data_IF_425387855576
#
_entry.id   IF_425387855576
#
_cell.length_a   1.000
_cell.length_b   1.000
_cell.length_c   1.000
_cell.angle_alpha   90.00
_cell.angle_beta   90.00
_cell.angle_gamma   90.00
#
_symmetry.space_group_name_H-M   'P 1'
#
loop_
_entity.id
_entity.type
_entity.pdbx_description
1 polymer ?
#
# COMPACT_ATOMS: atom_id res chain seq x y z
N UNK A 1 -27.34 16.98 -1.04
CA UNK A 1 -26.38 17.48 -0.76
C UNK A 1 -25.63 16.45 -1.03
N UNK A 2 -23.41 16.67 -1.36
CA UNK A 2 -22.72 15.94 -1.34
C UNK A 2 -22.55 15.33 0.12
N UNK A 3 -22.79 16.52 1.46
CA UNK A 3 -22.63 16.54 3.00
C UNK A 3 -23.88 16.56 3.35
N UNK A 4 -24.49 16.73 3.21
CA UNK A 4 -26.58 16.66 3.86
C UNK A 4 -25.77 16.01 5.19
N UNK A 5 -25.52 14.60 5.32
CA UNK A 5 -25.15 13.40 6.63
C UNK A 5 -23.89 12.82 7.11
N UNK A 6 -23.57 12.80 8.46
CA UNK A 6 -22.69 12.65 8.94
C UNK A 6 -21.84 11.33 7.96
N UNK A 7 -22.30 10.50 8.02
CA UNK A 7 -22.12 8.89 7.01
C UNK A 7 -21.44 9.85 5.68
N UNK A 8 -21.59 10.57 5.25
CA UNK A 8 -21.43 11.02 3.72
C UNK A 8 -19.88 11.95 3.91
N UNK A 9 -20.02 12.95 4.68
CA UNK A 9 -18.58 13.17 5.61
C UNK A 9 -17.62 12.15 5.78
N UNK A 10 -17.74 11.16 6.31
CA UNK A 10 -17.12 10.19 7.02
C UNK A 10 -16.34 9.59 5.69
N UNK A 11 -17.47 9.05 4.72
CA UNK A 11 -17.35 8.30 3.68
C UNK A 11 -16.02 8.73 2.55
N UNK A 12 -16.11 10.37 2.58
CA UNK A 12 -15.33 11.32 1.80
C UNK A 12 -14.23 11.51 2.70
N UNK A 13 -14.03 11.39 3.82
CA UNK A 13 -12.65 11.06 4.84
C UNK A 13 -11.82 10.54 4.65
N UNK A 14 -12.71 9.14 4.33
CA UNK A 14 -11.86 7.35 3.91
C UNK A 14 -10.78 7.24 2.92
N UNK A 15 -11.51 8.34 1.86
CA UNK A 15 -11.43 8.46 0.74
C UNK A 15 -10.48 9.20 0.22
N UNK A 16 -9.83 9.99 1.37
CA UNK A 16 -8.83 11.36 1.47
C UNK A 16 -9.51 12.11 0.41
N UNK A 17 -10.87 12.45 0.20
CA UNK A 17 -11.72 13.67 -0.86
C UNK A 17 -11.80 14.31 0.18
N UNK A 18 -11.32 16.08 0.46
CA UNK A 18 -11.80 16.74 1.27
C UNK A 18 -12.55 17.81 0.53
N UNK A 19 -14.14 17.85 0.83
CA UNK A 19 -14.69 18.68 0.33
C UNK A 19 -14.96 20.28 0.74
N UNK A 20 -14.82 21.21 0.14
CA UNK A 20 -14.99 22.75 -0.03
C UNK A 20 -16.59 23.45 -0.39
N UNK A 21 -16.99 23.70 0.51
CA UNK A 21 -18.66 24.39 0.24
C UNK A 21 -18.40 25.50 -0.58
N UNK A 22 -19.42 25.50 -2.08
CA UNK A 22 -19.55 26.60 -2.35
C UNK A 22 -20.56 27.08 -2.82
N UNK A 23 -20.89 28.64 -2.78
CA UNK A 23 -22.16 29.26 -3.24
C UNK A 23 -21.93 30.23 -4.68
N UNK A 24 -23.25 30.35 -5.07
CA UNK A 24 -23.41 31.17 -6.33
C UNK A 24 -23.54 32.75 -5.51
N UNK A 25 -22.60 33.94 -6.06
CA UNK A 25 -23.26 35.12 -5.78
C UNK A 25 -23.63 35.41 -7.15
N UNK A 26 -24.51 36.64 -7.61
CA UNK A 26 -24.36 37.29 -8.77
C UNK A 26 -24.24 38.76 -7.91
N UNK A 27 -23.29 39.27 -9.05
CA UNK A 27 -22.60 40.21 -9.33
C UNK A 27 -23.54 40.89 -10.67
N UNK A 28 -24.09 41.88 -10.70
CA UNK A 28 -24.87 42.22 -12.06
C UNK A 28 -25.35 40.91 -12.98
N UNK A 29 -25.42 40.86 -14.26
CA UNK A 29 -26.20 39.87 -15.09
C UNK A 29 -25.22 38.28 -15.05
N UNK A 30 -23.95 38.26 -14.44
CA UNK A 30 -22.84 37.36 -14.33
C UNK A 30 -23.11 36.57 -12.87
N UNK A 31 -23.36 35.63 -13.38
CA UNK A 31 -22.82 34.48 -11.92
C UNK A 31 -21.91 33.58 -11.24
N UNK A 32 -21.23 33.87 -10.73
CA UNK A 32 -20.00 33.85 -9.95
C UNK A 32 -19.98 32.76 -8.86
N UNK A 33 -19.73 31.16 -8.74
CA UNK A 33 -19.32 30.72 -7.58
C UNK A 33 -17.91 30.94 -6.91
N UNK A 34 -18.15 31.10 -5.23
CA UNK A 34 -17.63 31.62 -4.87
C UNK A 34 -17.68 30.35 -3.71
N UNK A 35 -16.09 30.65 -2.68
CA UNK A 35 -16.37 29.39 -1.28
C UNK A 35 -16.76 30.21 -0.37
N UNK A 36 -18.11 29.36 -0.07
CA UNK A 36 -18.41 29.20 1.20
C UNK A 36 -17.59 29.24 2.61
N UNK A 37 -17.02 30.59 2.91
CA UNK A 37 -16.03 30.10 3.79
C UNK A 37 -16.34 29.63 5.37
N UNK A 38 -17.57 30.44 5.85
CA UNK A 38 -18.42 30.26 7.17
C UNK A 38 -18.64 28.60 7.05
N UNK A 39 -19.65 27.97 6.26
CA UNK A 39 -19.99 26.71 6.18
C UNK A 39 -18.67 25.76 5.90
N UNK A 40 -17.39 26.17 4.95
CA UNK A 40 -16.59 25.31 4.85
C UNK A 40 -15.81 25.40 6.22
N UNK A 41 -16.03 26.49 7.11
CA UNK A 41 -15.12 25.90 8.51
C UNK A 41 -16.34 25.28 9.58
N UNK A 42 -17.19 25.22 9.51
CA UNK A 42 -17.85 24.48 10.24
C UNK A 42 -17.84 23.13 9.50
N UNK A 43 -18.17 22.73 7.89
CA UNK A 43 -17.55 21.00 8.09
C UNK A 43 -16.28 20.86 8.74
N UNK A 44 -15.04 21.68 8.25
CA UNK A 44 -13.93 21.38 9.04
C UNK A 44 -14.26 21.03 9.86
N UNK A 45 -14.48 21.88 10.84
CA UNK A 45 -14.81 21.36 12.37
C UNK A 45 -15.35 19.69 12.83
N UNK A 46 -16.47 19.77 12.00
CA UNK A 46 -16.87 18.23 12.35
C UNK A 46 -15.72 17.27 11.29
N UNK A 47 -15.85 17.65 10.60
CA UNK A 47 -14.32 16.75 9.70
C UNK A 47 -13.31 16.24 10.78
N UNK A 48 -12.69 17.14 11.47
CA UNK A 48 -11.87 17.09 12.55
C UNK A 48 -12.28 15.64 14.04
N UNK A 49 -13.67 16.41 13.68
CA UNK A 49 -14.05 15.68 15.23
C UNK A 49 -14.39 14.13 15.04
N UNK A 50 -15.12 13.98 13.65
CA UNK A 50 -15.12 12.33 13.19
C UNK A 50 -13.46 12.10 13.51
N UNK A 51 -12.51 12.66 12.77
CA UNK A 51 -11.30 12.15 12.29
C UNK A 51 -10.61 11.36 14.17
N UNK A 52 -11.15 12.46 15.02
CA UNK A 52 -10.78 12.10 16.47
C UNK A 52 -11.89 10.80 17.00
N UNK A 53 -12.49 11.20 16.85
CA UNK A 53 -13.97 9.74 17.31
C UNK A 53 -13.09 8.39 16.72
N UNK A 54 -13.06 8.81 15.18
CA UNK A 54 -12.28 7.31 14.67
C UNK A 54 -10.85 7.19 15.08
N UNK A 55 -9.93 7.74 15.06
CA UNK A 55 -8.57 7.29 15.90
C UNK A 55 -9.18 6.55 17.40
N UNK A 56 -9.94 7.39 18.03
CA UNK A 56 -10.35 6.94 18.92
C UNK A 56 -11.01 5.47 19.47
N UNK A 57 -12.10 5.28 18.46
CA UNK A 57 -12.30 4.10 18.68
C UNK A 57 -11.22 3.02 17.75
N UNK A 58 -10.60 3.12 16.96
CA UNK A 58 -9.50 2.09 16.75
C UNK A 58 -8.72 2.15 17.37
N UNK A 59 -7.50 3.14 18.10
CA UNK A 59 -7.15 2.86 19.37
C UNK A 59 -7.65 2.00 20.78
N UNK A 60 -9.61 2.24 20.72
CA UNK A 60 -10.02 1.81 21.84
C UNK A 60 -10.24 -0.09 21.55
N UNK A 61 -10.32 -0.91 20.10
CA UNK A 61 -10.60 -1.70 19.80
C UNK A 61 -9.59 -2.21 18.88
N UNK A 62 -8.54 -3.86 19.99
CA UNK A 62 -7.27 -4.11 18.91
C UNK A 62 -7.92 -5.23 18.36
N UNK A 63 -8.88 -5.38 18.00
CA UNK A 63 -9.50 -6.48 16.68
C UNK A 63 -9.49 -5.46 15.47
N UNK A 64 -10.23 -4.34 15.33
CA UNK A 64 -10.52 -3.22 14.68
C UNK A 64 -9.26 -2.77 13.83
N UNK A 65 -8.41 -2.33 14.88
CA UNK A 65 -6.58 -2.16 14.40
C UNK A 65 -6.19 -3.40 13.54
N UNK A 66 -6.82 -4.17 14.17
CA UNK A 66 -5.86 -5.67 13.47
C UNK A 66 -6.78 -5.90 12.28
N UNK A 67 -7.74 -5.97 12.06
CA UNK A 67 -9.10 -5.89 10.58
C UNK A 67 -8.54 -4.45 10.17
N UNK A 68 -8.30 -3.37 10.05
CA UNK A 68 -8.17 -2.72 9.12
C UNK A 68 -6.61 -3.00 8.59
N UNK A 69 -5.61 -3.29 9.61
CA UNK A 69 -3.93 -3.60 8.88
C UNK A 69 -3.95 -4.99 8.07
N UNK A 70 -5.46 -5.78 8.09
CA UNK A 70 -5.08 -7.31 7.76
C UNK A 70 -5.83 -6.41 5.85
N UNK A 71 -7.14 -5.66 5.99
CA UNK A 71 -7.55 -5.32 4.54
C UNK A 71 -6.30 -4.44 4.26
N UNK A 72 -6.08 -3.85 4.56
CA UNK A 72 -5.03 -3.00 3.66
C UNK A 72 -3.96 -3.58 3.26
N UNK A 73 -3.40 -4.83 3.88
CA UNK A 73 -2.39 -5.91 3.48
C UNK A 73 -2.83 -6.74 2.15
N UNK A 74 -4.46 -7.53 2.72
CA UNK A 74 -4.92 -7.79 1.62
C UNK A 74 -4.93 -7.14 0.23
N UNK A 75 -5.26 -5.78 0.49
CA UNK A 75 -5.67 -4.88 -0.85
C UNK A 75 -4.87 -4.39 -1.46
N UNK A 76 -3.32 -4.13 -0.58
CA UNK A 76 -2.70 -3.26 -1.45
C UNK A 76 -0.93 -4.00 -0.87
N UNK A 77 -0.37 -4.88 -0.61
CA UNK A 77 0.48 -5.59 -0.59
C UNK A 77 0.61 -6.40 -1.79
N UNK A 78 0.66 -5.95 -3.51
CA UNK A 78 0.95 -6.43 -4.14
C UNK A 78 2.24 -7.40 -4.68
N UNK A 79 3.29 -6.53 -3.68
CA UNK A 79 4.52 -7.31 -3.44
C UNK A 79 4.98 -8.13 -2.23
N UNK A 80 5.09 -9.27 -2.34
CA UNK A 80 5.35 -10.16 -1.26
C UNK A 80 6.97 -10.20 -2.16
N UNK A 81 8.01 -10.14 -1.12
CA UNK A 81 9.44 -10.67 -1.67
C UNK A 81 9.19 -12.10 -1.57
N UNK A 82 9.82 -12.84 -3.13
CA UNK A 82 9.43 -13.76 -2.79
C UNK A 82 10.73 -14.26 -2.73
N UNK A 83 10.18 -15.26 -1.79
CA UNK A 83 11.06 -16.18 -1.02
C UNK A 83 11.33 -17.40 -2.29
N UNK A 84 12.59 -17.26 -2.10
CA UNK A 84 13.11 -18.85 -3.07
C UNK A 84 13.47 -20.01 -1.67
N UNK A 85 12.99 -21.16 -1.83
CA UNK A 85 13.99 -22.25 -1.21
C UNK A 85 14.39 -23.20 -2.34
N UNK A 86 15.70 -23.28 -2.14
CA UNK A 86 16.33 -24.37 -2.81
C UNK A 86 16.84 -25.25 -2.22
N UNK A 87 16.41 -25.89 -0.86
CA UNK A 87 16.54 -26.92 -0.28
C UNK A 87 16.19 -27.80 -1.08
N UNK A 88 15.00 -28.06 -1.87
CA UNK A 88 14.75 -29.30 -2.23
C UNK A 88 15.69 -29.66 -3.70
N UNK A 89 16.40 -28.52 -4.27
CA UNK A 89 17.32 -28.77 -5.57
C UNK A 89 18.03 -29.61 -5.35
N UNK A 90 17.83 -30.56 -6.55
CA UNK A 90 18.89 -31.59 -6.54
C UNK A 90 19.90 -31.16 -8.24
N UNK A 91 21.49 -31.29 -7.82
CA UNK A 91 22.23 -30.71 -8.80
C UNK A 91 22.94 -31.94 -9.15
N UNK A 92 22.87 -32.61 -10.41
CA UNK A 92 23.32 -33.47 -10.69
C UNK A 92 24.71 -33.17 -11.60
N UNK A 93 26.24 -33.63 -10.92
CA UNK A 93 27.02 -32.82 -11.96
C UNK A 93 27.94 -32.23 -10.82
N UNK A 94 27.09 -32.10 -9.44
CA UNK A 94 27.93 -31.52 -8.27
C UNK A 94 29.00 -32.10 -7.63
N UNK A 95 30.22 -31.69 -7.53
CA UNK A 95 31.85 -32.78 -7.21
C UNK A 95 31.26 -33.00 -5.65
N UNK A 96 31.42 -34.06 -5.49
CA UNK A 96 30.87 -35.40 -4.58
C UNK A 96 31.62 -34.78 -2.98
N UNK A 97 32.53 -33.80 -2.90
CA UNK A 97 33.03 -33.03 -1.89
C UNK A 97 32.69 -31.96 -1.77
N UNK A 98 31.57 -30.97 -1.98
CA UNK A 98 30.70 -29.70 -2.12
C UNK A 98 29.61 -30.13 -1.75
N UNK A 99 28.91 -29.04 -0.87
CA UNK A 99 27.75 -29.05 -0.46
C UNK A 99 27.40 -27.32 -0.59
N UNK A 100 26.52 -26.96 -1.23
CA UNK A 100 25.44 -25.92 -1.16
C UNK A 100 25.51 -25.76 0.46
N UNK A 101 26.00 -24.19 0.72
CA UNK A 101 25.04 -23.37 1.37
C UNK A 101 23.53 -22.92 1.53
N UNK A 102 22.44 -22.75 2.30
CA UNK A 102 21.38 -22.35 2.05
C UNK A 102 21.47 -21.67 1.29
N UNK A 103 21.68 -20.32 0.63
CA UNK A 103 21.69 -18.80 0.72
C UNK A 103 22.44 -19.54 -0.92
N UNK A 104 22.62 -20.11 -1.20
CA UNK A 104 23.33 -20.47 -2.72
C UNK A 104 22.18 -21.41 -3.17
N UNK A 105 21.53 -21.99 -2.50
CA UNK A 105 20.41 -23.42 -2.73
C UNK A 105 19.36 -22.31 -3.42
N UNK A 106 18.59 -21.46 -2.42
CA UNK A 106 17.87 -20.32 -2.64
C UNK A 106 18.62 -19.04 -3.66
N UNK A 107 19.65 -18.69 -3.91
CA UNK A 107 19.51 -18.31 -5.44
C UNK A 107 19.50 -19.08 -6.75
N UNK A 108 20.08 -20.59 -6.71
CA UNK A 108 19.44 -21.32 -7.67
C UNK A 108 18.04 -21.21 -8.02
N UNK A 109 17.59 -21.65 -7.05
CA UNK A 109 15.81 -21.47 -7.00
C UNK A 109 15.43 -20.26 -8.12
N UNK A 110 16.06 -19.06 -7.46
CA UNK A 110 15.74 -17.89 -7.73
C UNK A 110 16.14 -17.37 -9.19
N UNK A 111 17.35 -18.01 -9.59
CA UNK A 111 17.74 -18.32 -10.80
C UNK A 111 16.93 -18.72 -12.19
N UNK A 112 16.62 -20.04 -11.71
CA UNK A 112 15.71 -20.75 -11.94
C UNK A 112 14.08 -20.28 -12.49
N UNK A 113 13.45 -20.01 -11.36
CA UNK A 113 12.76 -19.43 -11.50
C UNK A 113 12.38 -17.90 -12.23
N UNK A 114 13.27 -16.87 -12.39
CA UNK A 114 12.62 -15.96 -12.43
C UNK A 114 13.49 -16.41 -14.60
N UNK A 115 14.27 -17.23 -14.97
CA UNK A 115 14.73 -17.33 -16.21
C UNK A 115 15.13 -16.28 -16.28
N UNK A 116 16.23 -15.27 -16.34
CA UNK A 116 16.98 -14.57 -15.65
C UNK A 116 17.76 -14.64 -15.00
N UNK A 117 19.42 -15.06 -15.98
CA UNK A 117 20.36 -15.14 -15.33
C UNK A 117 21.51 -14.16 -15.63
N UNK A 118 22.18 -13.57 -15.40
CA UNK A 118 23.45 -12.70 -15.61
C UNK A 118 24.80 -13.85 -15.53
N UNK A 119 24.90 -14.25 -16.04
CA UNK A 119 26.30 -14.94 -15.95
C UNK A 119 27.16 -14.15 -16.18
N UNK A 120 28.02 -13.76 -15.86
CA UNK A 120 28.89 -12.96 -16.24
C UNK A 120 30.13 -13.78 -16.10
N UNK A 121 30.32 -14.45 -16.93
CA UNK A 121 31.53 -15.60 -17.22
C UNK A 121 32.80 -14.60 -17.14
N UNK A 122 33.68 -14.23 -16.24
CA UNK A 122 35.12 -13.79 -16.20
C UNK A 122 35.86 -15.08 -16.77
N UNK A 123 36.74 -15.37 -17.73
CA UNK A 123 37.25 -16.52 -18.35
C UNK A 123 38.58 -16.43 -17.57
N UNK A 124 38.82 -17.84 -16.73
CA UNK A 124 40.03 -18.22 -16.78
C UNK A 124 40.11 -18.52 -14.84
N UNK A 125 39.65 -19.59 -14.62
CA UNK A 125 39.87 -20.60 -13.06
C UNK A 125 40.33 -22.05 -13.39
N UNK A 126 40.10 -22.87 -14.46
CA UNK A 126 40.75 -23.36 -15.07
C UNK A 126 39.66 -25.06 -15.27
N UNK A 127 40.10 -24.85 -17.07
CA UNK A 127 39.61 -25.93 -17.53
C UNK A 127 41.05 -26.93 -17.62
N UNK A 128 40.90 -28.27 -16.72
CA UNK A 128 42.24 -28.95 -17.20
C UNK A 128 41.24 -30.11 -16.44
#
# INVERSE_FOLDING_TARGET
SRYDTGRKIFENLLNSNQPTITMTVTEGEKKKTITDLEKTSVLRAKEQHLQELFQEFVSRYPEVQQVIEESYNRLYNRTVSREYDGSHLVIDGLAQNISLRPHQENAIQRIVEEKRALLAHEVGSGKT
#
